data_IF_492943034328
#
_entry.id   IF_492943034328
#
_cell.length_a   1.000
_cell.length_b   1.000
_cell.length_c   1.000
_cell.angle_alpha   90.00
_cell.angle_beta   90.00
_cell.angle_gamma   90.00
#
_symmetry.space_group_name_H-M   'P 1'
#
loop_
_entity.id
_entity.type
_entity.pdbx_description
1 polymer ?
#
# COMPACT_ATOMS: atom_id res chain seq x y z
N UNK A 1 12.47 -16.25 2.94
CA UNK A 1 12.17 -14.42 3.99
C UNK A 1 11.52 -13.24 3.21
N UNK A 2 11.99 -13.14 1.83
CA UNK A 2 11.08 -11.97 1.25
C UNK A 2 10.04 -12.66 0.92
N UNK A 3 10.06 -13.44 0.52
CA UNK A 3 8.45 -14.69 0.10
C UNK A 3 7.60 -14.24 1.24
N UNK A 4 8.05 -14.91 2.37
CA UNK A 4 7.04 -15.29 3.56
C UNK A 4 6.27 -13.85 4.12
N UNK A 5 7.50 -12.70 4.34
CA UNK A 5 7.10 -11.07 4.35
C UNK A 5 5.84 -10.59 3.47
N UNK A 6 6.08 -10.60 2.19
CA UNK A 6 5.42 -10.37 1.17
C UNK A 6 3.79 -10.87 1.25
N UNK A 7 3.63 -12.52 1.11
CA UNK A 7 2.51 -12.87 1.40
C UNK A 7 1.92 -12.79 2.44
N UNK A 8 2.50 -12.92 3.52
CA UNK A 8 1.74 -12.31 4.83
C UNK A 8 1.56 -10.89 5.17
N UNK A 9 2.07 -9.86 4.00
CA UNK A 9 1.21 -9.11 3.93
C UNK A 9 0.01 -8.58 3.12
N UNK A 10 0.12 -9.62 1.92
CA UNK A 10 -0.70 -9.49 1.00
C UNK A 10 -2.13 -10.08 1.55
N UNK A 11 -1.58 -11.09 2.07
CA UNK A 11 -2.91 -11.99 3.13
C UNK A 11 -3.49 -11.26 4.26
N UNK A 12 -2.71 -10.14 5.14
CA UNK A 12 -2.81 -9.51 6.38
C UNK A 12 -4.03 -8.40 5.57
N UNK A 13 -3.64 -7.81 4.60
CA UNK A 13 -4.72 -6.52 3.60
C UNK A 13 -5.77 -7.05 3.18
N UNK A 14 -5.90 -8.64 2.38
CA UNK A 14 -6.95 -8.99 1.90
C UNK A 14 -8.14 -9.61 2.70
N UNK A 15 -7.67 -9.92 4.31
CA UNK A 15 -8.50 -10.53 5.17
C UNK A 15 -9.00 -9.04 5.73
N UNK A 16 -8.73 -7.56 5.36
CA UNK A 16 -9.36 -6.76 6.16
C UNK A 16 -10.77 -6.53 6.02
N UNK A 17 -11.84 -6.63 7.28
CA UNK A 17 -12.82 -6.52 7.30
C UNK A 17 -13.69 -5.06 6.98
N UNK A 18 -13.32 -4.73 6.09
CA UNK A 18 -13.34 -3.53 5.25
C UNK A 18 -14.66 -3.32 4.04
N UNK A 19 -15.20 -4.27 3.85
CA UNK A 19 -17.09 -4.11 3.08
C UNK A 19 -17.75 -3.49 3.36
N UNK A 20 -18.04 -3.21 4.67
CA UNK A 20 -19.13 -2.53 4.96
C UNK A 20 -18.84 -1.26 5.37
N UNK A 21 -17.24 -0.23 5.21
CA UNK A 21 -17.37 0.98 5.13
C UNK A 21 -17.12 1.03 4.04
N UNK A 22 -17.22 2.78 4.21
CA UNK A 22 -17.60 3.93 3.37
C UNK A 22 -16.04 3.76 2.16
N UNK A 23 -16.15 3.84 0.74
CA UNK A 23 -15.08 3.98 0.57
C UNK A 23 -13.94 4.74 0.84
N UNK A 24 -13.74 6.10 1.30
CA UNK A 24 -12.56 6.80 2.53
C UNK A 24 -12.54 5.98 3.62
N UNK A 25 -12.83 5.35 4.28
CA UNK A 25 -13.14 4.95 5.04
C UNK A 25 -12.02 3.40 4.96
N UNK A 26 -12.21 3.10 3.81
CA UNK A 26 -11.36 2.00 3.28
C UNK A 26 -10.17 2.17 3.33
N UNK A 27 -9.98 3.48 2.40
CA UNK A 27 -8.73 3.97 2.60
C UNK A 27 -8.22 4.00 3.38
N UNK A 28 -8.38 4.91 4.34
CA UNK A 28 -8.06 4.51 5.64
C UNK A 28 -7.41 3.69 6.33
N UNK A 29 -8.30 2.77 6.54
CA UNK A 29 -7.79 1.20 6.81
C UNK A 29 -6.93 0.47 6.11
N UNK A 30 -6.64 0.67 4.69
CA UNK A 30 -6.27 0.20 4.20
C UNK A 30 -4.48 0.88 4.24
N UNK A 31 -4.59 1.94 4.44
CA UNK A 31 -3.36 2.95 4.35
C UNK A 31 -2.57 2.51 5.98
N UNK A 32 -3.50 2.64 6.87
CA UNK A 32 -3.28 2.45 8.16
C UNK A 32 -2.74 0.86 8.60
N UNK A 33 -3.37 -0.12 8.13
CA UNK A 33 -2.97 -1.45 8.38
C UNK A 33 -1.33 -1.71 7.42
N UNK A 34 -1.22 -0.98 6.44
CA UNK A 34 -0.30 -1.01 5.78
C UNK A 34 0.76 -0.82 6.27
N UNK A 35 0.97 0.24 6.90
CA UNK A 35 1.73 1.13 7.88
C UNK A 35 2.04 0.02 9.47
N UNK A 36 1.42 -0.16 9.68
CA UNK A 36 1.20 -0.72 11.03
C UNK A 36 1.70 -2.33 10.66
N UNK A 37 1.33 -3.07 9.59
CA UNK A 37 2.24 -3.93 9.43
C UNK A 37 3.73 -3.70 9.15
N UNK A 38 4.33 -2.62 8.46
CA UNK A 38 5.77 -2.07 8.39
C UNK A 38 6.37 -2.15 9.40
N UNK A 39 5.95 -2.33 11.05
CA UNK A 39 6.03 -1.82 11.98
C UNK A 39 7.53 -2.87 12.41
N UNK A 40 8.38 -3.22 12.63
CA UNK A 40 9.65 -3.80 12.98
C UNK A 40 10.23 -4.04 11.67
N UNK A 41 9.72 -3.95 10.23
CA UNK A 41 9.96 -4.81 8.97
C UNK A 41 11.01 -4.26 8.14
N UNK A 42 11.85 -2.54 8.52
CA UNK A 42 12.64 -2.18 8.41
C UNK A 42 13.83 -2.33 7.23
N UNK A 43 14.23 -3.48 7.98
CA UNK A 43 15.67 -4.39 6.99
C UNK A 43 14.43 -5.14 5.84
N UNK A 44 13.63 -5.82 5.78
CA UNK A 44 12.92 -6.51 5.31
C UNK A 44 12.46 -5.83 4.08
N UNK A 45 11.99 -4.73 4.62
CA UNK A 45 11.57 -3.63 3.25
C UNK A 45 12.25 -2.83 2.56
N UNK A 46 13.65 -2.59 3.25
CA UNK A 46 14.54 -2.20 2.76
C UNK A 46 15.81 -3.43 1.56
N UNK A 47 15.28 -4.41 1.92
CA UNK A 47 15.88 -5.66 0.96
C UNK A 47 14.76 -6.05 -0.35
N UNK A 48 13.04 -5.82 0.13
CA UNK A 48 12.11 -5.80 -1.01
C UNK A 48 12.46 -4.25 -2.03
N UNK A 49 13.02 -3.20 -1.43
CA UNK A 49 12.95 -2.20 -2.47
C UNK A 49 14.73 -2.80 -3.57
N UNK A 50 15.37 -3.15 -2.78
CA UNK A 50 17.02 -2.93 -3.50
C UNK A 50 16.90 -4.58 -4.19
N UNK A 51 16.41 -5.51 -3.68
CA UNK A 51 16.73 -6.83 -3.52
C UNK A 51 16.20 -7.66 -4.80
N UNK A 52 14.66 -7.21 -5.13
CA UNK A 52 13.92 -7.90 -5.73
C UNK A 52 14.37 -8.54 -7.05
N UNK A 53 15.48 -7.43 -7.71
CA UNK A 53 15.75 -6.94 -9.60
C UNK A 53 17.14 -8.13 -9.18
N UNK A 54 17.74 -8.64 -7.85
CA UNK A 54 18.90 -9.56 -8.24
C UNK A 54 18.63 -11.36 -8.04
N UNK A 55 17.08 -11.79 -7.49
CA UNK A 55 16.98 -12.40 -7.53
C UNK A 55 16.15 -13.76 -8.98
N UNK A 56 16.29 -14.97 -8.71
CA UNK A 56 16.05 -15.70 -10.26
C UNK A 56 13.96 -15.53 -10.72
N UNK A 57 14.08 -15.87 -11.99
CA UNK A 57 13.18 -15.09 -12.67
C UNK A 57 11.29 -16.30 -11.76
N UNK A 58 11.76 -17.14 -11.57
CA UNK A 58 10.47 -18.13 -10.60
C UNK A 58 10.14 -17.24 -9.34
N UNK A 59 11.02 -17.00 -8.49
CA UNK A 59 11.62 -15.86 -7.61
C UNK A 59 11.00 -14.82 -7.46
N UNK A 60 11.37 -13.86 -8.47
CA UNK A 60 10.68 -12.74 -9.06
C UNK A 60 9.46 -12.39 -9.54
N UNK A 61 8.87 -13.41 -10.26
CA UNK A 61 7.40 -13.68 -10.36
C UNK A 61 6.34 -13.74 -9.38
N UNK A 62 6.95 -14.78 -8.29
CA UNK A 62 6.25 -14.83 -7.10
C UNK A 62 6.03 -13.64 -6.48
N UNK A 63 7.14 -13.10 -6.03
CA UNK A 63 6.92 -11.89 -5.47
C UNK A 63 6.57 -10.68 -5.87
N UNK A 64 6.46 -10.24 -7.36
CA UNK A 64 5.77 -9.48 -8.28
C UNK A 64 4.02 -9.73 -8.15
N UNK A 65 3.85 -11.06 -8.35
CA UNK A 65 2.25 -11.39 -7.76
C UNK A 65 1.31 -11.01 -6.85
N UNK A 66 2.71 -10.97 -5.19
CA UNK A 66 1.53 -10.26 -4.28
C UNK A 66 1.75 -8.98 -4.54
N UNK A 67 2.54 -8.56 -4.62
CA UNK A 67 2.88 -7.12 -4.93
C UNK A 67 1.84 -6.49 -5.78
N UNK A 68 1.24 -7.44 -7.27
CA UNK A 68 0.40 -7.30 -7.70
C UNK A 68 -1.03 -7.39 -7.02
N UNK A 69 -1.28 -7.91 -6.22
CA UNK A 69 -2.25 -8.26 -5.85
C UNK A 69 -2.87 -7.17 -4.63
N UNK A 70 -1.76 -6.88 -3.68
CA UNK A 70 -2.11 -5.37 -3.40
C UNK A 70 -2.32 -4.16 -3.96
N UNK A 71 -1.58 -4.37 -4.82
CA UNK A 71 -1.82 -3.08 -5.77
C UNK A 71 -3.29 -3.03 -6.37
N UNK A 72 -3.63 -4.20 -6.46
CA UNK A 72 -4.75 -4.50 -7.43
C UNK A 72 -6.09 -3.85 -6.49
N UNK A 73 -5.99 -4.34 -5.24
CA UNK A 73 -6.99 -3.99 -4.35
C UNK A 73 -6.76 -2.45 -3.97
N UNK A 74 -5.93 -1.90 -3.79
CA UNK A 74 -5.96 -0.63 -3.40
C UNK A 74 -6.63 -0.07 -4.85
N UNK A 75 -5.91 -0.10 -6.25
CA UNK A 75 -7.04 0.64 -7.03
C UNK A 75 -8.23 0.09 -6.66
N UNK A 76 -9.10 -0.45 -6.65
CA UNK A 76 -9.93 -0.88 -6.27
C UNK A 76 -11.19 -0.02 -5.49
N UNK A 77 -9.63 0.11 -3.81
CA UNK A 77 -10.80 1.36 -3.04
C UNK A 77 -10.80 2.35 -3.91
N UNK A 78 -9.45 2.81 -4.80
CA UNK A 78 -9.04 4.78 -4.73
C UNK A 78 -10.36 4.79 -6.22
N UNK A 79 -10.81 3.60 -7.28
CA UNK A 79 -11.71 3.79 -8.01
C UNK A 79 -13.22 4.19 -7.52
N UNK A 80 -12.83 3.38 -6.19
CA UNK A 80 -14.60 3.44 -5.31
C UNK A 80 -14.62 4.94 -4.45
N UNK A 81 -13.28 5.54 -4.53
CA UNK A 81 -13.45 6.92 -3.85
C UNK A 81 -13.43 8.22 -4.81
N UNK A 82 -13.67 7.62 -6.19
CA UNK A 82 -13.41 8.69 -7.34
C UNK A 82 -13.72 8.33 -8.86
N UNK A 83 -14.96 7.69 -8.58
CA UNK A 83 -15.70 7.09 -10.21
C UNK A 83 -14.98 7.67 -11.23
N UNK A 84 -14.42 8.86 -11.63
CA UNK A 84 -13.75 10.27 -12.39
C UNK A 84 -12.91 9.37 -12.86
N UNK A 85 -11.71 8.67 -11.36
CA UNK A 85 -10.36 8.38 -11.67
C UNK A 85 -10.66 6.73 -12.22
N UNK A 86 -12.03 6.10 -11.63
CA UNK A 86 -12.44 5.01 -12.03
C UNK A 86 -12.27 4.55 -13.89
N UNK A 87 -12.35 5.20 -14.35
CA UNK A 87 -12.25 5.87 -15.70
C UNK A 87 -11.59 6.16 -16.73
N UNK A 88 -10.10 6.11 -15.81
CA UNK A 88 -8.99 6.76 -16.51
C UNK A 88 -8.04 5.44 -15.59
N UNK A 89 -7.66 4.78 -16.48
CA UNK A 89 -7.20 3.25 -15.91
C UNK A 89 -5.52 3.80 -15.79
N UNK A 90 -5.01 4.62 -16.74
CA UNK A 90 -3.45 4.62 -16.68
C UNK A 90 -3.51 5.44 -15.44
N UNK A 91 -4.59 6.95 -15.55
CA UNK A 91 -4.18 7.61 -14.49
C UNK A 91 -4.42 6.85 -12.92
N UNK A 92 -5.33 6.32 -12.65
CA UNK A 92 -5.79 5.38 -11.70
C UNK A 92 -4.73 4.42 -11.31
N UNK A 93 -3.77 3.91 -12.06
CA UNK A 93 -2.56 2.91 -11.89
C UNK A 93 -1.57 4.17 -11.20
N UNK A 94 -1.25 5.01 -12.14
CA UNK A 94 -0.23 5.77 -11.22
C UNK A 94 -0.56 6.35 -10.44
N UNK A 95 -2.21 6.93 -9.69
CA UNK A 95 -2.33 7.28 -8.33
C UNK A 95 -1.94 5.96 -7.33
N UNK A 96 -2.41 5.01 -7.72
CA UNK A 96 -2.11 3.86 -7.13
C UNK A 96 -0.71 3.39 -6.31
N UNK A 97 0.05 3.25 -7.41
CA UNK A 97 1.39 3.66 -7.40
C UNK A 97 1.97 4.90 -6.60
N UNK A 98 1.72 5.78 -6.38
CA UNK A 98 2.02 7.33 -5.47
C UNK A 98 1.44 7.28 -4.56
N UNK A 99 0.50 6.26 -4.03
CA UNK A 99 0.03 6.04 -2.52
C UNK A 99 1.19 5.31 -2.11
N UNK A 100 1.16 3.77 -2.91
CA UNK A 100 2.50 2.57 -1.80
C UNK A 100 3.98 3.36 -2.24
N UNK A 101 3.92 4.54 -3.27
CA UNK A 101 5.78 5.12 -2.96
C UNK A 101 5.68 6.33 -1.45
N UNK A 102 4.64 6.51 -1.18
CA UNK A 102 4.55 7.51 0.04
C UNK A 102 4.56 5.91 1.07
N UNK A 103 4.22 5.25 1.35
CA UNK A 103 3.90 4.17 1.99
C UNK A 103 5.33 3.29 2.13
N UNK A 104 5.78 3.33 1.33
CA UNK A 104 7.09 2.36 1.03
C UNK A 104 8.42 3.31 1.37
N UNK A 105 8.08 4.68 0.82
CA UNK A 105 9.57 5.30 1.43
C UNK A 105 9.11 6.04 3.34
N UNK A 106 8.24 5.63 3.89
CA UNK A 106 7.90 6.02 5.09
C UNK A 106 9.14 5.56 5.75
N UNK A 107 9.81 4.69 5.78
CA UNK A 107 11.25 3.96 6.70
C UNK A 107 11.74 5.20 6.80
N UNK A 108 12.39 5.40 5.33
CA UNK A 108 13.72 6.18 5.03
C UNK A 108 13.63 7.52 5.81
N UNK A 109 12.73 8.19 6.06
CA UNK A 109 13.04 9.11 7.33
C UNK A 109 11.79 9.15 8.47
N UNK A 110 11.55 7.87 8.63
CA UNK A 110 10.89 8.06 10.41
C UNK A 110 11.37 6.33 10.49
N UNK A 111 12.65 6.02 10.63
CA UNK A 111 12.84 4.68 10.96
C UNK A 111 12.43 4.35 12.37
N UNK A 112 11.97 3.49 12.83
CA UNK A 112 11.21 2.87 14.09
C UNK A 112 10.26 3.19 14.47
N UNK A 113 9.33 3.85 13.66
CA UNK A 113 8.29 4.85 14.15
C UNK A 113 7.33 3.43 14.64
N UNK A 114 6.57 4.05 15.59
CA UNK A 114 5.64 3.56 16.33
C UNK A 114 4.17 3.46 16.21
N UNK A 115 3.26 2.95 16.55
CA UNK A 115 1.75 2.58 15.98
C UNK A 115 1.18 3.84 16.17
N UNK A 116 1.53 5.00 17.40
CA UNK A 116 0.68 6.18 16.96
C UNK A 116 1.17 7.11 15.98
N UNK A 117 2.43 7.04 15.72
CA UNK A 117 2.78 7.59 14.05
C UNK A 117 2.88 7.29 12.94
N UNK A 118 2.30 6.08 12.99
CA UNK A 118 2.16 5.13 12.26
C UNK A 118 0.80 5.33 11.74
N UNK A 119 0.03 5.70 12.99
CA UNK A 119 -1.32 5.82 12.69
C UNK A 119 -1.82 7.25 12.14
N UNK A 120 -1.03 7.99 12.45
CA UNK A 120 -1.19 9.42 12.42
C UNK A 120 -0.93 9.96 10.84
N UNK A 121 0.34 9.24 10.41
CA UNK A 121 1.17 9.36 8.76
C UNK A 121 -0.31 8.61 7.98
N UNK A 122 -0.83 7.63 8.42
CA UNK A 122 -1.66 6.77 7.48
C UNK A 122 -3.19 7.91 7.14
N UNK A 123 -3.61 8.31 8.68
CA UNK A 123 -4.55 9.59 8.01
C UNK A 123 -4.15 10.49 7.51
N UNK A 124 -3.06 11.26 7.56
CA UNK A 124 -2.47 12.22 6.89
C UNK A 124 -2.40 11.65 5.18
N UNK A 125 -1.96 10.33 5.10
CA UNK A 125 -1.37 10.29 3.58
C UNK A 125 -3.06 9.80 3.31
N UNK A 126 -4.12 9.55 3.53
CA UNK A 126 -5.58 9.54 3.34
C UNK A 126 -6.17 10.77 2.96
N UNK A 127 -6.15 11.81 3.88
CA UNK A 127 -6.74 13.37 3.55
C UNK A 127 -6.22 13.81 2.66
N UNK A 128 -4.86 13.63 2.47
CA UNK A 128 -4.06 14.01 0.71
C UNK A 128 -4.75 13.63 -0.11
N UNK A 129 -4.51 11.94 -0.25
CA UNK A 129 -5.24 11.42 -1.73
C UNK A 129 -6.60 12.23 -1.78
N UNK A 130 -6.91 11.74 -1.24
CA UNK A 130 -8.47 11.93 -0.70
C UNK A 130 -8.98 13.80 -1.54
N UNK A 131 -8.04 14.48 -0.65
CA UNK A 131 -7.94 16.22 -1.30
C UNK A 131 -7.59 15.95 -2.51
N UNK A 132 -6.81 15.50 -2.86
CA UNK A 132 -6.49 15.74 -3.99
C UNK A 132 -7.00 14.86 -5.38
N UNK A 133 -7.28 13.66 -5.18
CA UNK A 133 -8.34 12.63 -6.38
C UNK A 133 -9.79 13.52 -6.78
N UNK A 134 -10.34 14.17 -5.77
CA UNK A 134 -11.08 14.79 -5.71
C UNK A 134 -11.12 15.69 -6.87
N UNK A 135 -9.92 16.86 -7.21
CA UNK A 135 -9.61 17.31 -8.25
C UNK A 135 -9.11 16.98 -9.56
N UNK A 136 -8.93 15.51 -9.62
CA UNK A 136 -8.52 15.29 -10.77
C UNK A 136 -9.57 14.72 -12.14
#
# INVERSE_FOLDING_TARGET
>A
ILDTYLRALRDRLACLDINNLAPSEQLVRFVSETLLAYDGMDHEHKIQAEGIAVLGAPEQGLLKGYQRDMVRQLSGILASCAPDLAGDAKRLHATTMSVFGMLNWFYMWNSGAKQAEREDYGQLVSDMVLGGIATL
#
